data_IF_204239623139
#
_entry.id   IF_204239623139
#
_cell.length_a   1.000
_cell.length_b   1.000
_cell.length_c   1.000
_cell.angle_alpha   90.00
_cell.angle_beta   90.00
_cell.angle_gamma   90.00
#
_symmetry.space_group_name_H-M   'P 1'
#
loop_
_entity.id
_entity.type
_entity.pdbx_description
1 polymer ?
#
# COMPACT_ATOMS: atom_id res chain seq x y z
N UNK A 1 -8.11 24.63 10.20
CA UNK A 1 -9.01 24.74 10.58
C UNK A 1 -9.52 24.33 11.47
N UNK A 2 -10.56 24.72 12.37
CA UNK A 2 -11.55 23.51 13.75
C UNK A 2 -11.87 22.62 13.29
N UNK A 3 -11.64 21.37 13.40
CA UNK A 3 -12.19 20.15 13.11
C UNK A 3 -13.67 20.20 13.47
N UNK A 4 -14.57 19.86 12.62
CA UNK A 4 -15.87 19.66 12.64
C UNK A 4 -16.73 18.48 13.32
N UNK A 5 -15.95 17.68 12.35
CA UNK A 5 -16.55 16.19 12.41
C UNK A 5 -15.72 15.70 13.09
N UNK A 6 -16.12 14.28 13.58
CA UNK A 6 -15.17 13.27 13.89
C UNK A 6 -14.16 12.48 13.05
N UNK A 7 -14.17 12.41 12.21
CA UNK A 7 -13.48 11.44 11.22
C UNK A 7 -11.99 12.86 10.25
N UNK A 8 -12.39 14.38 10.80
CA UNK A 8 -11.67 14.90 10.34
C UNK A 8 -10.18 15.07 11.37
N UNK A 9 -10.61 14.49 12.69
CA UNK A 9 -9.46 14.69 13.45
C UNK A 9 -8.55 13.32 13.60
N UNK A 10 -8.81 12.67 12.15
CA UNK A 10 -8.10 11.59 12.28
C UNK A 10 -6.80 11.53 11.77
N UNK A 11 -5.70 11.73 11.81
CA UNK A 11 -4.12 11.85 11.21
C UNK A 11 -4.57 11.29 9.59
N UNK A 12 -4.74 9.47 9.75
CA UNK A 12 -4.99 9.50 8.01
C UNK A 12 -5.81 9.92 7.43
N UNK A 13 -6.88 10.52 7.95
CA UNK A 13 -7.90 11.09 7.16
C UNK A 13 -7.36 12.47 6.56
N UNK A 14 -6.33 13.05 7.31
CA UNK A 14 -5.74 14.83 6.80
C UNK A 14 -4.54 13.99 5.72
N UNK A 15 -3.79 12.73 5.87
CA UNK A 15 -2.91 12.57 4.76
C UNK A 15 -3.28 12.08 3.70
N UNK A 16 -4.50 11.37 3.80
CA UNK A 16 -5.34 11.07 2.93
C UNK A 16 -5.90 12.12 1.42
N UNK A 17 -6.73 13.15 2.52
CA UNK A 17 -6.65 14.83 2.16
C UNK A 17 -5.76 15.22 0.74
N UNK A 18 -4.70 15.25 2.14
CA UNK A 18 -2.84 15.45 1.19
C UNK A 18 -2.92 14.96 -0.03
N UNK A 19 -2.76 13.63 0.28
CA UNK A 19 -3.04 12.90 -1.12
C UNK A 19 -3.91 12.82 -2.09
N UNK A 20 -4.75 13.09 -2.09
CA UNK A 20 -6.41 13.26 -3.41
C UNK A 20 -5.67 14.62 -4.17
N UNK A 21 -5.57 15.71 -2.68
CA UNK A 21 -5.14 17.11 -3.07
C UNK A 21 -3.80 16.96 -4.27
N UNK A 22 -2.38 16.15 -4.11
CA UNK A 22 -1.49 16.04 -4.93
C UNK A 22 -1.94 14.98 -6.00
N UNK A 23 -3.09 13.95 -5.95
CA UNK A 23 -3.19 13.58 -7.46
C UNK A 23 -4.04 14.18 -7.73
N UNK A 24 -4.19 15.00 -7.45
CA UNK A 24 -5.26 15.89 -8.43
C UNK A 24 -4.25 16.91 -9.19
N UNK A 25 -3.66 17.02 -8.64
CA UNK A 25 -2.57 18.33 -9.39
C UNK A 25 -1.88 17.03 -10.44
N UNK A 26 -1.48 15.80 -10.09
CA UNK A 26 -0.62 14.80 -10.67
C UNK A 26 -1.74 14.80 -12.09
N UNK A 27 -3.17 14.61 -12.14
CA UNK A 27 -3.96 13.89 -12.96
C UNK A 27 -4.33 15.18 -13.90
N UNK A 28 -4.31 16.49 -13.44
CA UNK A 28 -4.09 17.64 -14.56
C UNK A 28 -3.31 17.87 -15.39
N UNK A 29 -2.11 17.26 -15.00
CA UNK A 29 -0.51 16.74 -16.44
C UNK A 29 -1.11 15.69 -16.97
N UNK A 30 -1.91 14.79 -17.02
CA UNK A 30 -2.24 13.51 -17.17
C UNK A 30 -3.14 13.52 -18.63
N UNK A 31 -3.07 12.95 -19.59
CA UNK A 31 -4.38 12.58 -20.88
C UNK A 31 -5.53 11.61 -20.26
N UNK A 32 -6.86 12.33 -19.99
CA UNK A 32 -8.17 11.27 -19.63
C UNK A 32 -8.12 10.49 -20.36
N UNK A 33 -8.07 10.39 -21.80
CA UNK A 33 -7.96 8.95 -22.49
C UNK A 33 -7.07 7.75 -21.78
N UNK A 34 -6.86 8.07 -20.67
CA UNK A 34 -5.63 6.77 -20.02
C UNK A 34 -6.38 6.42 -18.97
N UNK A 35 -6.53 5.23 -19.14
CA UNK A 35 -7.15 4.34 -18.10
C UNK A 35 -7.05 4.10 -16.78
N UNK A 36 -5.37 4.95 -16.31
CA UNK A 36 -4.89 4.93 -15.49
C UNK A 36 -5.19 6.27 -14.41
N UNK A 37 -5.83 7.23 -15.75
CA UNK A 37 -6.13 8.29 -14.85
C UNK A 37 -7.47 8.33 -13.95
N UNK A 38 -8.50 7.81 -14.90
CA UNK A 38 -9.57 7.35 -14.20
C UNK A 38 -9.87 6.14 -12.87
N UNK A 39 -9.15 5.09 -12.76
CA UNK A 39 -8.96 4.44 -11.59
C UNK A 39 -7.58 5.60 -10.48
N UNK A 40 -6.59 6.03 -11.02
CA UNK A 40 -6.29 7.31 -9.80
C UNK A 40 -7.11 8.07 -9.36
N UNK A 41 -7.97 8.44 -9.83
CA UNK A 41 -8.74 9.85 -9.53
C UNK A 41 -9.87 8.70 -8.39
N UNK A 42 -10.50 7.97 -8.67
CA UNK A 42 -11.57 7.23 -8.57
C UNK A 42 -10.65 6.64 -7.08
N UNK A 43 -9.68 6.05 -7.06
CA UNK A 43 -9.30 5.31 -5.64
C UNK A 43 -8.46 6.26 -4.67
N UNK A 44 -8.19 7.49 -5.63
CA UNK A 44 -7.64 8.41 -4.54
C UNK A 44 -8.72 9.07 -3.74
N UNK A 45 -9.68 9.23 -4.58
CA UNK A 45 -10.86 9.75 -4.03
C UNK A 45 -11.70 8.90 -2.69
N UNK A 46 -11.63 7.84 -3.31
CA UNK A 46 -12.02 6.33 -2.12
C UNK A 46 -11.34 6.11 -1.02
N UNK A 47 -10.26 6.37 -0.93
CA UNK A 47 -9.40 6.28 0.55
C UNK A 47 -10.27 7.22 1.55
N UNK A 48 -10.34 8.94 1.05
CA UNK A 48 -11.00 9.49 2.19
C UNK A 48 -12.24 9.22 2.36
N UNK A 49 -13.03 8.83 1.35
CA UNK A 49 -14.79 8.54 1.75
C UNK A 49 -14.60 7.66 2.88
N UNK A 50 -14.04 6.37 2.35
CA UNK A 50 -13.98 5.12 3.17
C UNK A 50 -13.61 5.28 4.51
N UNK A 51 -12.54 6.24 4.94
CA UNK A 51 -12.23 6.66 6.03
C UNK A 51 -12.94 7.03 6.86
N UNK A 52 -13.61 8.35 5.84
CA UNK A 52 -15.03 8.94 6.88
C UNK A 52 -15.75 8.05 7.21
N UNK A 53 -16.28 6.90 6.32
CA UNK A 53 -17.69 6.41 6.31
C UNK A 53 -17.39 5.01 7.53
N UNK A 54 -16.12 4.79 7.93
CA UNK A 54 -15.55 3.69 8.75
C UNK A 54 -15.37 4.18 10.18
N UNK A 55 -15.32 5.62 10.15
CA UNK A 55 -15.23 6.20 11.36
C UNK A 55 -16.66 6.47 11.77
N UNK A 56 -17.71 6.79 10.81
CA UNK A 56 -18.91 6.59 11.45
C UNK A 56 -19.49 5.77 11.59
N UNK A 57 -19.39 3.99 11.69
CA UNK A 57 -20.21 3.28 11.52
C UNK A 57 -20.08 2.93 13.38
N UNK A 58 -20.89 1.76 13.66
CA UNK A 58 -21.28 1.79 15.19
C UNK A 58 -20.55 0.34 15.06
N UNK A 59 -20.54 -0.37 14.48
CA UNK A 59 -20.09 -1.72 14.31
C UNK A 59 -18.68 -1.96 14.50
N UNK A 60 -17.86 -2.76 15.30
CA UNK A 60 -16.39 -3.11 14.36
C UNK A 60 -16.18 -3.70 13.23
N UNK A 61 -16.87 -4.52 13.39
CA UNK A 61 -16.91 -5.42 11.82
C UNK A 61 -17.38 -3.91 10.42
N UNK A 62 -18.02 -3.59 10.73
CA UNK A 62 -18.56 -2.57 9.67
C UNK A 62 -17.17 -1.21 9.96
N UNK A 63 -16.80 -1.02 10.69
CA UNK A 63 -15.53 -0.30 10.70
C UNK A 63 -14.12 -0.96 9.86
N UNK A 64 -13.99 -1.98 10.46
CA UNK A 64 -12.92 -2.88 10.18
C UNK A 64 -13.48 -3.21 8.27
N UNK A 65 -14.13 -2.96 7.82
CA UNK A 65 -14.47 -3.51 6.33
C UNK A 65 -14.45 -2.07 5.33
N UNK A 66 -14.68 -0.96 5.92
CA UNK A 66 -14.12 0.19 5.25
C UNK A 66 -12.92 0.56 5.09
N UNK A 67 -12.46 0.28 6.52
CA UNK A 67 -10.89 0.72 6.63
C UNK A 67 -9.97 -0.09 5.73
N UNK A 68 -10.77 -1.27 5.58
CA UNK A 68 -10.05 -2.28 4.32
C UNK A 68 -10.17 -1.80 3.25
N UNK A 69 -11.63 -1.36 3.07
CA UNK A 69 -11.61 -1.24 1.23
C UNK A 69 -10.40 0.64 0.73
N UNK A 70 -10.61 0.80 2.25
CA UNK A 70 -9.86 2.78 2.18
C UNK A 70 -7.66 1.80 2.16
N UNK A 71 -7.85 1.21 2.65
CA UNK A 71 -6.28 0.30 2.16
C UNK A 71 -6.29 -0.25 0.87
N UNK A 72 -7.06 -0.68 0.40
CA UNK A 72 -7.32 -1.15 -0.63
C UNK A 72 -7.00 -0.51 -2.07
N UNK A 73 -7.60 1.01 -1.48
CA UNK A 73 -7.89 1.79 -3.17
C UNK A 73 -6.46 2.25 -2.51
N UNK A 74 -5.61 2.87 -1.30
CA UNK A 74 -4.74 3.10 -1.48
C UNK A 74 -3.58 2.30 -2.45
N UNK A 75 -3.73 1.17 -2.05
CA UNK A 75 -2.47 0.28 -2.34
C UNK A 75 -2.97 0.28 -4.45
N UNK A 76 -4.04 0.35 -4.50
CA UNK A 76 -4.67 0.48 -6.23
C UNK A 76 -4.23 1.68 -6.23
N UNK A 77 -4.04 3.10 -6.08
CA UNK A 77 -3.42 4.26 -6.28
C UNK A 77 -2.00 4.06 -6.64
N UNK A 78 -1.09 3.35 -5.36
CA UNK A 78 0.49 3.00 -6.03
C UNK A 78 0.38 2.49 -7.11
N UNK A 79 -0.09 0.72 -7.30
CA UNK A 79 0.23 0.42 -8.63
C UNK A 79 -0.35 1.36 -9.76
N UNK A 80 -1.36 1.95 -9.51
CA UNK A 80 -1.95 3.22 -10.84
C UNK A 80 -0.43 3.68 -10.84
N UNK A 81 0.34 4.26 -10.08
CA UNK A 81 1.46 5.34 -10.26
C UNK A 81 2.66 4.39 -10.66
N UNK A 82 2.93 3.01 -10.53
CA UNK A 82 3.92 1.96 -11.23
C UNK A 82 3.20 2.30 -12.57
N UNK A 83 1.87 1.78 -13.13
CA UNK A 83 2.02 1.99 -14.53
C UNK A 83 2.02 3.02 -15.30
N UNK A 84 1.33 4.00 -14.58
CA UNK A 84 2.22 5.36 -15.54
C UNK A 84 3.15 5.52 -15.62
N UNK A 85 4.32 5.04 -14.89
CA UNK A 85 5.84 5.17 -14.97
C UNK A 85 5.99 3.91 -15.99
N UNK A 86 5.54 2.94 -15.80
CA UNK A 86 5.63 1.76 -17.05
C UNK A 86 5.43 2.21 -18.20
N UNK A 87 4.32 3.02 -18.28
CA UNK A 87 4.13 3.83 -19.97
C UNK A 87 4.53 4.98 -20.43
N UNK A 88 5.73 5.32 -19.83
CA UNK A 88 6.33 6.54 -19.58
C UNK A 88 5.27 8.03 -19.13
N UNK A 89 4.50 7.70 -19.01
CA UNK A 89 3.43 9.04 -18.57
C UNK A 89 3.91 9.81 -17.23
N UNK A 90 4.60 9.10 -16.40
CA UNK A 90 5.21 9.55 -14.79
C UNK A 90 6.98 9.34 -15.43
N UNK A 91 7.26 9.72 -14.90
CA UNK A 91 8.69 10.12 -14.45
C UNK A 91 8.96 9.33 -13.56
N UNK A 92 8.72 9.36 -12.09
CA UNK A 92 8.88 8.56 -11.05
C UNK A 92 7.67 9.13 -9.96
N UNK A 93 7.49 7.47 -9.49
CA UNK A 93 6.25 7.60 -8.46
C UNK A 93 6.72 7.86 -7.20
N UNK A 94 7.97 8.05 -6.68
CA UNK A 94 8.29 7.80 -5.28
C UNK A 94 7.96 8.78 -4.09
N UNK A 95 7.24 9.96 -4.57
CA UNK A 95 6.22 10.81 -4.23
C UNK A 95 5.22 10.43 -3.60
N UNK A 96 4.58 10.48 -4.25
CA UNK A 96 3.40 9.53 -4.24
C UNK A 96 3.21 8.47 -3.49
N UNK A 97 4.33 7.61 -3.29
CA UNK A 97 4.36 6.11 -2.75
C UNK A 97 4.77 6.32 -1.48
N UNK A 98 5.32 7.33 -1.17
CA UNK A 98 6.07 7.61 0.25
C UNK A 98 4.89 8.33 0.94
N UNK A 99 3.89 8.78 0.28
CA UNK A 99 2.38 9.71 0.57
C UNK A 99 1.29 8.51 0.96
N UNK A 100 1.14 7.45 0.31
CA UNK A 100 0.40 6.37 0.74
C UNK A 100 0.90 5.30 1.55
N UNK A 101 2.48 5.45 1.94
CA UNK A 101 3.12 4.43 2.97
C UNK A 101 2.26 4.65 4.28
N UNK A 102 2.61 5.80 4.89
CA UNK A 102 1.89 6.20 6.55
C UNK A 102 0.67 6.13 6.20
N UNK A 103 -0.44 6.20 4.83
CA UNK A 103 -1.87 5.89 5.14
C UNK A 103 -1.96 4.54 5.08
N UNK A 104 -1.60 3.92 4.41
CA UNK A 104 -1.51 2.17 4.70
C UNK A 104 -0.96 1.66 5.78
N UNK A 105 -0.31 1.84 6.47
CA UNK A 105 -0.03 1.87 7.99
C UNK A 105 -0.82 2.11 9.11
N UNK A 106 -1.15 3.66 9.06
CA UNK A 106 -2.62 3.85 9.71
C UNK A 106 -3.86 2.85 9.60
N UNK A 107 -4.05 2.95 8.42
CA UNK A 107 -5.13 2.09 8.60
C UNK A 107 -4.69 0.78 8.79
N UNK A 108 -3.68 -0.07 8.41
CA UNK A 108 -3.91 -1.50 9.00
C UNK A 108 -3.60 -1.39 10.59
N UNK A 109 -3.01 -0.33 11.45
CA UNK A 109 -3.01 0.09 12.74
C UNK A 109 -4.70 -0.25 13.08
N UNK A 110 -5.64 0.92 12.22
CA UNK A 110 -6.90 1.01 13.07
C UNK A 110 -7.61 -0.68 12.70
N UNK A 111 -7.38 -1.14 11.81
CA UNK A 111 -7.88 -2.31 11.43
C UNK A 111 -7.74 -2.98 12.40
N UNK A 112 -5.97 -3.68 13.40
CA UNK A 112 -5.97 -4.51 13.69
C UNK A 112 -6.42 -4.00 15.38
N UNK A 113 -6.52 -2.63 15.72
CA UNK A 113 -6.72 -1.88 16.98
C UNK A 113 -8.86 -2.13 17.04
N UNK A 114 -9.35 -2.72 15.58
CA UNK A 114 -10.63 -2.49 16.13
C UNK A 114 -10.98 -4.25 16.06
N UNK A 115 -10.43 -4.79 15.36
CA UNK A 115 -10.62 -6.43 15.62
C UNK A 115 -9.82 -7.25 16.26
N UNK A 116 -10.12 -7.81 17.57
CA UNK A 116 -9.48 -8.31 18.38
C UNK A 116 -9.93 -9.63 18.02
N UNK A 117 -10.74 -9.90 17.33
CA UNK A 117 -11.11 -11.82 16.79
C UNK A 117 -10.52 -11.89 15.51
N UNK A 118 -10.52 -10.85 14.87
CA UNK A 118 -9.43 -11.53 13.29
C UNK A 118 -8.12 -12.01 13.09
N UNK A 119 -7.57 -11.48 13.85
CA UNK A 119 -5.99 -11.47 14.17
C UNK A 119 -5.51 -13.43 14.40
N UNK A 120 -6.76 -13.35 15.33
CA UNK A 120 -6.97 -15.23 15.88
C UNK A 120 -7.15 -15.98 14.33
N UNK A 121 -8.24 -15.44 14.13
CA UNK A 121 -9.08 -16.38 12.94
C UNK A 121 -7.84 -16.88 11.49
N UNK A 122 -7.11 -15.38 11.07
CA UNK A 122 -6.09 -15.36 10.06
C UNK A 122 -4.97 -16.17 10.37
N UNK A 123 -4.68 -16.25 11.49
CA UNK A 123 -3.16 -16.73 12.18
C UNK A 123 -3.73 -18.29 12.60
N UNK A 124 -4.82 -18.88 12.95
CA UNK A 124 -5.23 -20.07 12.88
C UNK A 124 -5.27 -20.34 11.56
N UNK A 125 -6.05 -20.12 10.71
CA UNK A 125 -6.10 -20.48 9.51
C UNK A 125 -4.60 -21.06 8.90
N UNK A 126 -3.39 -20.20 8.85
CA UNK A 126 -2.60 -19.69 8.54
C UNK A 126 -1.84 -21.07 9.02
N UNK A 127 -1.65 -21.33 9.85
CA UNK A 127 -1.55 -22.43 11.20
C UNK A 127 -1.48 -23.71 10.66
N UNK A 128 -3.06 -23.76 10.49
CA UNK A 128 -3.63 -24.91 10.05
C UNK A 128 -3.41 -25.08 8.55
N UNK A 129 -3.19 -24.32 7.80
CA UNK A 129 -3.07 -24.62 5.97
C UNK A 129 -1.85 -25.04 5.76
N UNK A 130 -0.24 -24.08 6.99
CA UNK A 130 0.91 -24.45 6.76
C UNK A 130 1.30 -25.72 7.41
N UNK A 131 0.30 -26.96 8.81
CA UNK A 131 0.90 -27.86 9.39
C UNK A 131 2.43 -28.02 9.37
N UNK A 132 2.90 -29.05 9.03
CA UNK A 132 4.02 -29.49 8.65
C UNK A 132 4.99 -28.87 7.82
N UNK A 133 4.22 -28.12 6.47
CA UNK A 133 4.66 -27.42 6.07
C UNK A 133 5.53 -26.11 6.08
N UNK A 134 5.15 -24.93 7.02
CA UNK A 134 5.65 -23.43 7.45
C UNK A 134 7.08 -24.03 8.49
N UNK A 135 7.11 -25.02 8.82
CA UNK A 135 8.13 -25.38 9.15
C UNK A 135 9.35 -25.76 8.27
N UNK A 136 9.05 -26.37 7.64
CA UNK A 136 9.91 -26.67 6.44
C UNK A 136 10.44 -25.31 5.77
N UNK A 137 9.55 -24.37 5.66
CA UNK A 137 9.88 -23.17 4.89
C UNK A 137 10.61 -22.31 5.91
N UNK A 138 10.34 -22.26 6.68
CA UNK A 138 11.39 -21.61 8.04
C UNK A 138 12.94 -21.85 7.93
N UNK A 139 13.08 -23.65 8.15
CA UNK A 139 14.30 -24.35 8.19
C UNK A 139 14.77 -23.75 6.82
N UNK A 140 14.26 -23.89 5.52
CA UNK A 140 15.14 -23.46 4.84
C UNK A 140 15.61 -22.36 3.89
N UNK A 141 14.61 -21.06 4.77
CA UNK A 141 15.20 -19.97 4.86
C UNK A 141 16.16 -19.78 5.84
N UNK A 142 16.38 -20.51 7.12
CA UNK A 142 17.36 -20.45 8.07
C UNK A 142 18.93 -21.32 7.39
N UNK A 143 18.45 -21.80 6.75
CA UNK A 143 19.44 -22.82 6.20
C UNK A 143 20.09 -21.76 5.29
N UNK A 144 19.50 -21.16 3.64
CA UNK A 144 19.94 -20.24 3.16
C UNK A 144 20.48 -18.91 3.60
N UNK A 145 20.44 -18.82 5.12
CA UNK A 145 20.84 -17.42 5.44
C UNK A 145 22.19 -17.77 6.35
N UNK A 146 22.50 -19.19 6.51
CA UNK A 146 23.66 -19.57 6.88
C UNK A 146 24.76 -20.04 5.97
N UNK A 147 24.80 -20.02 4.26
CA UNK A 147 25.57 -20.50 3.42
C UNK A 147 26.54 -19.02 3.20
N UNK A 148 27.19 -18.87 3.40
CA UNK A 148 28.45 -18.05 2.60
C UNK A 148 28.18 -17.44 1.42
N UNK A 149 28.31 -16.60 1.02
CA UNK A 149 28.31 -16.31 -0.93
C UNK A 149 28.61 -17.17 -1.77
N UNK A 150 30.21 -17.72 -1.50
CA UNK A 150 31.30 -18.37 -2.25
C UNK A 150 30.66 -19.69 -2.94
N UNK A 151 29.59 -20.42 -2.09
CA UNK A 151 29.24 -21.97 -2.25
C UNK A 151 28.13 -21.90 -3.38
N UNK A 152 27.24 -21.28 -3.74
CA UNK A 152 26.69 -21.46 -4.83
C UNK A 152 26.98 -21.61 -6.59
N UNK A 153 27.11 -22.52 -7.19
CA UNK A 153 27.02 -22.85 -8.50
C UNK A 153 26.07 -21.92 -9.01
N UNK A 154 26.53 -21.38 -10.41
CA UNK A 154 26.01 -20.09 -11.50
C UNK A 154 24.69 -20.62 -11.74
N UNK A 155 24.00 -19.89 -11.43
CA UNK A 155 22.71 -19.84 -12.34
C UNK A 155 22.88 -18.47 -12.73
N UNK A 156 22.20 -18.47 -14.47
CA UNK A 156 22.46 -17.72 -15.15
C UNK A 156 21.16 -16.14 -15.08
N UNK A 157 20.53 -16.07 -14.16
CA UNK A 157 19.15 -15.61 -14.27
C UNK A 157 19.09 -14.38 -13.11
N UNK A 158 20.00 -14.64 -11.87
CA UNK A 158 19.85 -13.60 -10.74
C UNK A 158 21.05 -12.09 -10.99
N UNK A 159 21.27 -11.80 -12.22
CA UNK A 159 22.68 -10.60 -13.17
C UNK A 159 21.67 -9.65 -13.45
N UNK A 160 20.41 -9.79 -13.76
CA UNK A 160 20.04 -8.27 -14.13
C UNK A 160 18.73 -7.48 -13.73
N UNK A 161 18.86 -7.23 -12.52
CA UNK A 161 18.07 -6.22 -11.48
C UNK A 161 18.89 -5.12 -10.76
N UNK A 162 20.33 -5.56 -10.93
CA UNK A 162 21.25 -4.59 -10.37
C UNK A 162 22.11 -3.48 -10.62
N UNK A 163 21.53 -2.74 -11.97
CA UNK A 163 22.19 -2.05 -12.66
C UNK A 163 21.14 -0.86 -12.70
N UNK A 164 20.21 -0.35 -11.90
CA UNK A 164 19.32 0.81 -12.52
C UNK A 164 18.76 1.95 -11.31
N UNK A 165 19.55 2.03 -9.99
CA UNK A 165 19.35 3.31 -9.01
C UNK A 165 19.58 4.27 -9.36
N UNK A 166 20.11 4.91 -10.72
CA UNK A 166 20.95 6.09 -10.37
C UNK A 166 19.30 7.38 -9.15
N UNK A 167 20.30 7.81 -8.61
CA UNK A 167 19.25 8.78 -7.74
C UNK A 167 18.56 9.83 -8.63
N UNK A 168 17.05 9.78 -8.77
CA UNK A 168 16.41 11.32 -8.91
C UNK A 168 17.20 12.70 -8.87
N UNK A 169 18.40 13.05 -9.30
CA UNK A 169 18.78 14.24 -9.26
C UNK A 169 18.09 15.26 -9.75
N UNK A 170 17.70 16.70 -9.18
CA UNK A 170 16.94 16.99 -9.28
C UNK A 170 17.67 18.16 -10.49
N UNK A 171 16.64 18.40 -11.85
CA UNK A 171 17.11 19.78 -12.75
C UNK A 171 16.19 20.17 -12.66
N UNK A 172 16.83 21.62 -12.36
CA UNK A 172 16.13 22.70 -12.80
C UNK A 172 15.83 23.17 -14.02
#
# INVERSE_FOLDING_TARGET
MKARFDHEKLDVYQEAIRFVAWAGGLLETLSKSLAAYDQLDRASTSIALNIAEGNGKYTAPDRCRFFDIARGSALECAACLDVLVAKKRLVCAEQGKAMLVPIVSMLAGLIRSTSSDRIHEERAEYEAATGSWGIKIMITITIARRISPTELPCAPWIWLHEKRLAPCMDRK
#
